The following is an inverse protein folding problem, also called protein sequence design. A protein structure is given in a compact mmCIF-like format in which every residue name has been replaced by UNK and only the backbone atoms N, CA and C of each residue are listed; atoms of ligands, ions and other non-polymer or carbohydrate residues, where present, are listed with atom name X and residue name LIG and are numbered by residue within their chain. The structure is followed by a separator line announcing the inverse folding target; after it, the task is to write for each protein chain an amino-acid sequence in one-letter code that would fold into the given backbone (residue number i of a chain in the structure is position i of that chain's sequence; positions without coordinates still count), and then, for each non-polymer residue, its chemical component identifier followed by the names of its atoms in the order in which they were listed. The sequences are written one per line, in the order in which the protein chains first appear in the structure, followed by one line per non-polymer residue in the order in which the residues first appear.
data_IF_668584996270
#
_entry.id   IF_668584996270
#
_cell.length_a   1.000
_cell.length_b   1.000
_cell.length_c   1.000
_cell.angle_alpha   90.00
_cell.angle_beta   90.00
_cell.angle_gamma   90.00
#
_symmetry.space_group_name_H-M   'P 1'
#
loop_
_entity.id
_entity.type
_entity.pdbx_description
1 polymer ?
#
# COMPACT_ATOMS: atom_id res chain seq x y z
N UNK A 1 -30.79 -3.38 -8.64
CA UNK A 1 -29.72 -2.95 -8.56
C UNK A 1 -28.61 -3.67 -9.66
N UNK A 2 -27.88 -2.64 -10.25
CA UNK A 2 -26.72 -2.95 -11.56
C UNK A 2 -25.63 -3.78 -10.49
N UNK A 3 -24.71 -4.77 -11.00
CA UNK A 3 -23.54 -5.53 -10.17
C UNK A 3 -22.42 -4.42 -10.47
N UNK A 4 -21.99 -3.27 -9.78
CA UNK A 4 -21.11 -2.50 -10.67
C UNK A 4 -19.70 -3.97 -10.25
N UNK A 5 -19.20 -4.16 -11.40
CA UNK A 5 -17.75 -4.88 -11.25
C UNK A 5 -16.52 -3.59 -11.12
N UNK A 6 -16.40 -3.46 -10.36
CA UNK A 6 -15.07 -2.37 -10.42
C UNK A 6 -13.70 -2.88 -11.09
N UNK A 7 -13.41 -4.09 -11.25
CA UNK A 7 -12.46 -4.79 -11.85
C UNK A 7 -12.69 -4.60 -13.62
N UNK A 8 -13.64 -4.29 -13.92
CA UNK A 8 -14.14 -4.10 -14.90
C UNK A 8 -13.79 -2.82 -15.50
N UNK A 9 -14.05 -1.78 -14.68
CA UNK A 9 -13.50 -0.29 -14.64
C UNK A 9 -11.72 -0.20 -14.54
N UNK A 10 -11.12 -1.10 -13.64
CA UNK A 10 -10.26 -1.16 -13.35
C UNK A 10 -9.09 -2.61 -13.40
N UNK A 11 -8.92 -2.55 -14.50
CA UNK A 11 -8.42 -3.68 -14.97
C UNK A 11 -6.86 -3.80 -14.71
N UNK A 12 -6.24 -3.09 -14.20
CA UNK A 12 -4.64 -2.83 -13.67
C UNK A 12 -4.30 -3.85 -12.65
N UNK A 13 -3.60 -3.88 -12.44
CA UNK A 13 -2.93 -5.42 -11.90
C UNK A 13 -2.29 -4.27 -10.21
N UNK A 14 -2.89 -4.22 -9.03
CA UNK A 14 -2.12 -3.81 -7.78
C UNK A 14 -1.33 -4.86 -7.24
N UNK A 15 -0.43 -4.21 -6.92
CA UNK A 15 0.43 -5.20 -5.95
C UNK A 15 0.50 -4.58 -4.13
N UNK A 16 0.01 -5.91 -4.01
CA UNK A 16 0.14 -5.61 -2.19
C UNK A 16 1.26 -6.28 -1.78
N UNK A 17 1.38 -5.52 -1.02
CA UNK A 17 2.70 -6.00 0.19
C UNK A 17 2.16 -5.62 1.35
N UNK A 18 2.86 -7.34 2.14
CA UNK A 18 3.08 -6.91 3.56
C UNK A 18 4.19 -6.97 3.86
N UNK A 19 4.23 -6.10 4.79
CA UNK A 19 5.15 -5.98 6.12
C UNK A 19 4.71 -6.39 7.32
N UNK A 20 6.17 -7.01 8.03
CA UNK A 20 5.71 -7.21 9.47
C UNK A 20 6.66 -6.89 10.41
N UNK A 21 6.32 -5.73 10.93
CA UNK A 21 6.83 -4.92 12.15
C UNK A 21 6.95 -5.98 13.36
N UNK A 22 8.22 -6.02 13.69
CA UNK A 22 8.75 -6.98 14.56
C UNK A 22 8.54 -5.84 16.03
N UNK A 23 9.18 -4.81 15.91
CA UNK A 23 9.36 -4.14 17.00
C UNK A 23 7.55 -3.84 17.87
N UNK A 24 6.56 -3.36 16.43
CA UNK A 24 5.29 -3.47 17.20
C UNK A 24 4.24 -4.58 16.93
N UNK A 25 4.99 -5.64 16.95
CA UNK A 25 4.51 -7.06 16.54
C UNK A 25 3.15 -7.20 15.57
N UNK A 26 3.06 -6.53 14.90
CA UNK A 26 2.08 -6.07 13.77
C UNK A 26 2.40 -6.03 12.06
N UNK A 27 1.08 -6.49 11.56
CA UNK A 27 1.69 -6.63 9.87
C UNK A 27 0.74 -5.44 9.43
N UNK A 28 1.89 -4.58 8.79
CA UNK A 28 1.67 -3.22 7.96
C UNK A 28 0.71 -4.24 6.43
N UNK A 29 -0.19 -3.73 5.79
CA UNK A 29 -0.58 -3.97 4.37
C UNK A 29 -0.12 -2.57 3.43
N UNK A 30 0.19 -2.43 2.58
CA UNK A 30 0.38 -1.81 1.66
C UNK A 30 0.09 -2.38 0.04
N UNK A 31 -0.80 -1.08 -0.45
CA UNK A 31 -1.29 -1.40 -1.47
C UNK A 31 -0.51 -0.25 -2.75
N UNK A 32 0.11 -1.09 -3.88
CA UNK A 32 0.90 -0.03 -4.40
C UNK A 32 0.50 -0.35 -5.85
N UNK A 33 0.90 0.66 -6.75
CA UNK A 33 0.95 0.42 -8.15
C UNK A 33 2.21 0.44 -8.83
N UNK A 34 3.05 0.45 -8.31
CA UNK A 34 4.57 0.61 -8.40
C UNK A 34 5.53 -1.42 -8.14
N UNK A 35 5.27 -1.61 -9.50
CA UNK A 35 5.86 -3.00 -9.68
C UNK A 35 7.52 -3.43 -9.57
N UNK A 36 8.13 -1.79 -9.80
CA UNK A 36 10.12 -2.05 -10.08
C UNK A 36 10.50 -1.89 -8.47
N UNK A 37 9.70 -0.90 -7.29
CA UNK A 37 10.70 -1.11 -6.37
C UNK A 37 10.43 -2.00 -5.37
N UNK A 38 11.32 -2.17 -4.66
CA UNK A 38 11.02 -3.21 -3.42
C UNK A 38 10.25 -3.17 -2.55
N UNK A 39 9.67 -3.87 -1.71
CA UNK A 39 9.23 -3.85 -0.68
C UNK A 39 9.04 -3.15 0.17
N UNK A 40 10.32 -3.47 1.18
CA UNK A 40 10.98 -2.55 1.66
C UNK A 40 10.59 -1.24 1.52
N UNK A 41 11.21 -0.66 0.10
CA UNK A 41 11.25 0.49 0.01
C UNK A 41 9.61 1.74 0.26
N UNK A 42 8.85 0.54 -0.11
CA UNK A 42 7.47 0.58 -0.20
C UNK A 42 7.22 1.36 0.88
N UNK A 43 7.33 0.26 2.11
CA UNK A 43 7.27 0.58 3.44
C UNK A 43 7.51 1.64 4.03
N UNK A 44 9.15 2.43 3.67
CA UNK A 44 9.69 3.27 3.99
C UNK A 44 8.88 4.42 2.89
N UNK A 45 8.52 4.68 2.03
CA UNK A 45 8.18 5.44 1.20
C UNK A 45 6.64 5.93 2.31
N UNK A 46 6.02 5.22 2.31
CA UNK A 46 4.80 5.35 3.89
C UNK A 46 5.01 5.44 5.17
N UNK A 47 6.57 5.54 5.32
CA UNK A 47 6.75 5.68 6.79
C UNK A 47 7.27 7.27 6.80
N UNK A 48 7.69 7.45 5.51
CA UNK A 48 7.81 8.78 5.64
C UNK A 48 6.68 10.34 5.25
N UNK A 49 6.03 9.45 4.11
CA UNK A 49 4.87 9.66 3.88
C UNK A 49 3.58 10.37 5.91
N UNK A 50 3.99 9.36 6.72
CA UNK A 50 3.22 9.86 8.15
C UNK A 50 3.94 10.98 9.15
N UNK A 51 5.35 11.15 8.43
CA UNK A 51 6.21 12.49 9.08
C UNK A 51 5.26 14.07 8.62
N UNK A 52 4.80 14.12 7.18
CA UNK A 52 4.11 14.99 6.17
C UNK A 52 2.76 15.16 6.90
N UNK A 53 2.21 13.96 7.46
CA UNK A 53 0.88 14.45 8.12
C UNK A 53 0.61 15.31 9.38
N UNK A 54 2.27 15.43 9.90
CA UNK A 54 2.66 16.44 11.47
C UNK A 54 1.77 17.88 11.32
N UNK A 55 1.53 18.00 9.34
CA UNK A 55 2.05 19.82 9.08
C UNK A 55 0.44 20.17 8.91
N UNK A 56 -0.45 19.41 9.17
CA UNK A 56 -2.30 19.20 9.12
C UNK A 56 -2.75 19.56 10.19
#
# INVERSE_FOLDING_TARGET
MERVYTSKEYPESFRRIAFYDRDKNTTLIFLTNNFELAAEQVAMLYKNRWQLELFF
#
